data_IF_632946324815
#
_entry.id   IF_632946324815
#
_cell.length_a   1.000
_cell.length_b   1.000
_cell.length_c   1.000
_cell.angle_alpha   90.00
_cell.angle_beta   90.00
_cell.angle_gamma   90.00
#
_symmetry.space_group_name_H-M   'P 1'
#
loop_
_entity.id
_entity.type
_entity.pdbx_description
1 polymer ?
#
# COMPACT_ATOMS: atom_id res chain seq x y z
N UNK A 1 -10.51 -11.63 11.00
CA UNK A 1 -9.19 -10.97 11.38
C UNK A 1 -8.69 -10.04 10.27
N UNK A 2 -8.17 -9.28 10.81
CA UNK A 2 -7.55 -8.37 9.47
C UNK A 2 -6.09 -8.07 9.81
N UNK A 3 -5.64 -8.25 8.62
CA UNK A 3 -3.97 -8.45 7.95
C UNK A 3 -4.21 -7.06 7.12
N UNK A 4 -3.27 -6.29 7.65
CA UNK A 4 -2.37 -4.76 7.10
C UNK A 4 -1.31 -5.21 6.50
N UNK A 5 -1.03 -5.05 5.22
CA UNK A 5 0.12 -4.42 3.94
C UNK A 5 0.15 -3.37 4.10
N UNK A 6 1.86 -2.72 4.87
CA UNK A 6 1.88 -1.17 4.41
C UNK A 6 2.82 -1.14 2.87
N UNK A 7 2.00 -1.43 1.77
CA UNK A 7 2.73 -1.50 0.26
C UNK A 7 1.39 -1.43 -0.28
N UNK A 8 1.17 -0.50 -1.61
CA UNK A 8 0.65 -0.27 -2.65
C UNK A 8 -0.01 -1.53 -3.14
N UNK A 9 -1.27 -1.94 -3.33
CA UNK A 9 -1.44 -3.27 -4.04
C UNK A 9 -2.12 -3.02 -5.09
N UNK A 10 -1.57 -1.99 -5.99
CA UNK A 10 -2.02 -1.69 -7.39
C UNK A 10 -1.20 -0.51 -7.81
N UNK A 11 -0.85 -0.37 -9.33
CA UNK A 11 -0.51 0.92 -9.70
C UNK A 11 -1.83 1.92 -10.36
N UNK A 12 -1.37 3.27 -10.36
CA UNK A 12 -2.18 3.98 -11.17
C UNK A 12 -2.96 3.48 -12.44
N UNK A 13 -3.94 3.68 -12.66
CA UNK A 13 -4.63 3.46 -13.66
C UNK A 13 -5.61 4.46 -14.90
N UNK A 14 -6.42 4.99 -13.85
CA UNK A 14 -7.18 6.49 -13.95
C UNK A 14 -6.86 7.31 -14.63
N UNK A 15 -5.65 8.05 -14.23
CA UNK A 15 -5.14 9.36 -15.09
C UNK A 15 -4.78 9.03 -16.49
N UNK A 16 -4.83 7.72 -16.89
CA UNK A 16 -4.40 7.45 -18.23
C UNK A 16 -5.28 6.13 -18.95
N UNK A 17 -6.08 5.99 -18.18
CA UNK A 17 -6.89 4.68 -18.58
C UNK A 17 -6.06 3.11 -18.83
N UNK A 18 -5.28 2.99 -18.05
CA UNK A 18 -4.49 1.89 -18.23
C UNK A 18 -3.36 1.79 -17.12
N UNK A 19 -2.64 1.25 -16.92
CA UNK A 19 -1.22 1.39 -16.17
C UNK A 19 -0.46 1.40 -16.83
N UNK A 20 0.38 0.76 -17.64
CA UNK A 20 1.18 0.80 -18.80
C UNK A 20 0.95 1.53 -20.25
N UNK A 21 0.84 3.16 -19.98
CA UNK A 21 1.00 3.67 -21.55
C UNK A 21 1.82 3.14 -22.48
N UNK A 22 1.20 2.72 -23.83
CA UNK A 22 1.76 1.98 -24.72
C UNK A 22 1.80 0.86 -24.91
N UNK A 23 1.55 0.23 -23.60
CA UNK A 23 2.11 -1.26 -23.82
C UNK A 23 0.49 -2.22 -23.98
N UNK A 24 0.89 -2.79 -25.05
CA UNK A 24 -0.42 -3.48 -26.13
C UNK A 24 -0.99 -4.43 -24.75
N UNK A 25 -0.12 -5.41 -24.14
CA UNK A 25 -0.51 -6.34 -23.32
C UNK A 25 -0.81 -6.17 -21.73
N UNK A 26 -1.44 -4.45 -21.58
CA UNK A 26 -1.37 -3.81 -20.65
C UNK A 26 -2.52 -4.34 -19.67
N UNK A 27 -2.38 -4.72 -18.04
CA UNK A 27 -3.34 -5.74 -17.66
C UNK A 27 -4.59 -4.34 -17.47
N UNK A 28 -5.69 -5.16 -17.78
CA UNK A 28 -7.24 -4.83 -16.84
C UNK A 28 -7.60 -4.26 -16.11
N UNK A 29 -6.67 -4.93 -14.70
CA UNK A 29 -7.67 -4.90 -13.67
C UNK A 29 -5.58 -5.26 -12.88
N UNK A 30 -6.37 -5.14 -11.05
CA UNK A 30 -5.18 -5.62 -10.30
C UNK A 30 -4.88 -7.06 -10.52
N UNK A 31 -6.02 -7.78 -10.41
CA UNK A 31 -5.53 -9.38 -10.48
C UNK A 31 -4.25 -9.94 -11.74
N UNK A 32 -4.81 -9.17 -12.77
CA UNK A 32 -4.19 -9.63 -13.99
C UNK A 32 -2.71 -8.60 -14.05
N UNK A 33 -2.76 -7.64 -13.38
CA UNK A 33 -1.42 -6.82 -13.10
C UNK A 33 -0.52 -7.61 -11.94
N UNK A 34 -1.05 -8.52 -10.83
CA UNK A 34 -0.43 -9.29 -10.26
C UNK A 34 0.33 -10.49 -10.64
N UNK A 35 -0.52 -10.96 -11.70
CA UNK A 35 -0.52 -12.37 -12.50
C UNK A 35 0.92 -11.61 -13.41
N UNK A 36 0.53 -10.31 -13.67
CA UNK A 36 1.50 -10.55 -15.53
C UNK A 36 2.67 -9.73 -14.12
N UNK A 37 3.30 -9.28 -13.49
CA UNK A 37 4.26 -9.37 -12.84
C UNK A 37 5.09 -9.92 -12.39
N UNK A 38 4.33 -11.50 -11.62
CA UNK A 38 4.81 -12.79 -11.07
C UNK A 38 5.49 -13.30 -12.50
N UNK A 39 4.48 -13.19 -13.53
CA UNK A 39 5.22 -14.31 -14.89
C UNK A 39 6.06 -13.54 -15.39
N UNK A 40 6.07 -12.22 -15.37
CA UNK A 40 7.96 -11.46 -15.89
C UNK A 40 8.85 -11.85 -15.05
N UNK A 41 8.54 -11.65 -13.50
CA UNK A 41 9.46 -11.91 -12.94
C UNK A 41 9.29 -13.35 -11.90
N UNK A 42 9.55 -14.40 -12.46
CA UNK A 42 9.43 -15.78 -12.32
C UNK A 42 10.20 -16.23 -11.86
N UNK A 43 11.54 -16.10 -12.29
CA UNK A 43 12.32 -16.58 -11.90
C UNK A 43 13.54 -16.09 -11.37
N UNK A 44 13.14 -14.64 -10.95
CA UNK A 44 13.54 -13.97 -10.32
C UNK A 44 13.70 -14.45 -8.55
N UNK A 45 14.92 -14.58 -7.62
CA UNK A 45 14.61 -15.10 -6.51
C UNK A 45 14.36 -14.32 -5.36
N UNK A 46 13.39 -15.19 -4.12
CA UNK A 46 12.93 -14.44 -3.30
C UNK A 46 11.76 -13.06 -3.62
N UNK A 47 10.85 -13.15 -4.49
CA UNK A 47 9.75 -12.56 -5.07
C UNK A 47 10.21 -11.28 -5.57
N UNK A 48 11.72 -10.92 -5.43
CA UNK A 48 11.90 -9.92 -6.40
C UNK A 48 11.57 -9.18 -7.76
N UNK A 49 11.90 -8.49 -8.09
CA UNK A 49 11.03 -7.91 -9.24
C UNK A 49 12.13 -7.36 -10.59
N UNK A 50 13.27 -7.60 -10.32
CA UNK A 50 14.55 -7.56 -11.42
C UNK A 50 14.15 -7.21 -12.67
N UNK A 51 13.84 -8.27 -13.24
CA UNK A 51 13.32 -8.96 -14.59
C UNK A 51 11.75 -8.26 -14.91
N UNK A 52 11.31 -8.16 -14.02
CA UNK A 52 9.95 -6.75 -13.88
C UNK A 52 10.27 -5.42 -14.45
N UNK A 53 11.66 -4.90 -13.87
CA UNK A 53 11.83 -3.89 -14.00
C UNK A 53 12.70 -3.39 -14.96
N UNK A 54 13.19 -4.66 -15.68
CA UNK A 54 14.25 -4.38 -16.63
C UNK A 54 13.55 -4.83 -17.84
N UNK A 55 11.84 -5.13 -17.99
CA UNK A 55 11.40 -5.62 -19.20
C UNK A 55 11.33 -3.98 -19.98
N UNK A 56 11.48 -4.32 -21.25
CA UNK A 56 11.65 -3.39 -22.41
C UNK A 56 10.29 -2.74 -22.28
N UNK A 57 8.84 -2.82 -21.97
CA UNK A 57 7.85 -2.19 -21.61
C UNK A 57 7.46 -1.38 -20.58
N UNK A 58 7.90 -2.21 -19.31
CA UNK A 58 7.55 -2.00 -17.81
C UNK A 58 8.38 -0.68 -17.20
N UNK A 59 9.77 -0.61 -18.06
CA UNK A 59 10.77 0.29 -17.73
C UNK A 59 10.82 1.52 -17.85
N UNK A 60 9.90 1.75 -19.27
CA UNK A 60 9.54 3.19 -19.76
C UNK A 60 8.79 3.82 -18.84
N UNK A 61 8.06 3.33 -18.05
CA UNK A 61 7.33 4.11 -16.75
C UNK A 61 8.05 4.17 -15.66
N UNK A 62 9.05 3.90 -15.46
CA UNK A 62 9.52 3.66 -13.82
C UNK A 62 10.93 5.05 -13.81
N UNK A 63 11.30 5.70 -12.84
CA UNK A 63 12.69 6.68 -12.35
C UNK A 63 12.84 5.47 -11.67
N UNK A 64 14.19 5.28 -12.31
CA UNK A 64 15.40 4.67 -11.61
C UNK A 64 16.28 5.01 -11.14
N UNK A 65 16.85 4.53 -10.15
CA UNK A 65 18.54 5.13 -9.75
C UNK A 65 19.42 5.44 -11.02
N UNK A 66 20.31 6.53 -10.73
CA UNK A 66 21.53 6.93 -11.55
C UNK A 66 21.07 7.60 -12.62
N UNK A 67 20.32 8.24 -12.57
CA UNK A 67 19.76 8.89 -13.53
C UNK A 67 18.80 8.51 -14.46
N UNK A 68 18.72 6.96 -14.64
CA UNK A 68 17.71 6.20 -15.72
C UNK A 68 16.56 6.61 -15.44
N UNK A 69 15.82 7.34 -16.39
CA UNK A 69 14.08 7.46 -16.06
C UNK A 69 13.43 7.10 -17.70
N UNK A 70 12.47 6.15 -17.54
CA UNK A 70 11.83 5.85 -18.74
C UNK A 70 11.28 7.11 -19.29
N UNK A 71 11.07 7.14 -20.32
CA UNK A 71 10.67 7.83 -21.48
C UNK A 71 9.13 7.55 -21.25
N UNK A 72 8.22 7.47 -20.77
CA UNK A 72 6.81 7.44 -20.32
C UNK A 72 6.66 7.68 -18.69
N UNK A 73 8.06 7.91 -17.92
CA UNK A 73 7.94 8.40 -16.66
C UNK A 73 6.98 9.66 -16.65
N UNK A 74 6.10 9.94 -16.14
CA UNK A 74 5.37 11.13 -16.01
C UNK A 74 5.34 11.85 -14.69
N UNK A 75 5.20 13.36 -14.88
CA UNK A 75 4.75 14.34 -13.20
C UNK A 75 6.72 13.97 -12.51
N UNK A 76 6.35 14.94 -11.65
CA UNK A 76 7.38 15.53 -10.76
C UNK A 76 8.03 14.03 -10.03
N UNK A 77 7.03 13.04 -9.62
CA UNK A 77 7.40 11.95 -8.45
C UNK A 77 6.83 10.86 -9.18
N UNK A 78 6.49 10.61 -10.42
CA UNK A 78 5.28 9.95 -10.81
C UNK A 78 3.83 9.92 -10.83
N UNK A 79 2.97 8.89 -11.32
CA UNK A 79 1.62 9.04 -11.63
C UNK A 79 0.95 8.47 -10.32
N UNK A 80 -0.22 8.49 -10.08
CA UNK A 80 -0.51 8.87 -8.27
C UNK A 80 -2.19 8.05 -8.64
N UNK A 81 -2.33 6.70 -7.95
CA UNK A 81 -3.84 6.11 -7.69
C UNK A 81 -4.48 7.12 -7.52
N UNK A 82 -5.98 7.31 -7.67
CA UNK A 82 -7.18 7.66 -6.38
C UNK A 82 -7.29 8.41 -5.15
N UNK A 83 -6.72 7.00 -4.45
CA UNK A 83 -6.71 6.80 -3.22
C UNK A 83 -5.42 7.80 -3.18
N UNK A 84 -4.05 7.77 -3.70
CA UNK A 84 -3.23 8.63 -3.22
C UNK A 84 -3.58 10.22 -3.33
N UNK A 85 -3.72 10.43 -4.46
CA UNK A 85 -4.58 11.49 -4.75
C UNK A 85 -5.25 12.45 -3.43
N UNK A 86 -6.50 11.43 -3.60
CA UNK A 86 -7.17 11.79 -2.11
C UNK A 86 -6.76 11.98 -0.52
N UNK A 87 -5.84 11.08 -0.27
CA UNK A 87 -5.23 11.55 0.34
C UNK A 87 -4.11 12.84 1.21
N UNK A 88 -3.54 12.90 -0.06
CA UNK A 88 -3.12 14.48 -0.39
C UNK A 88 -4.28 15.43 -0.49
N UNK A 89 -5.33 15.18 -1.27
CA UNK A 89 -6.26 16.46 -0.90
C UNK A 89 -6.91 16.99 0.31
N UNK A 90 -6.78 15.26 0.73
CA UNK A 90 -7.88 16.01 2.21
C UNK A 90 -6.78 15.87 3.38
N UNK A 91 -5.43 15.52 3.18
CA UNK A 91 -4.64 16.11 3.85
C UNK A 91 -4.15 15.20 5.18
N UNK A 92 -4.63 13.85 4.65
CA UNK A 92 -4.51 12.80 5.17
C UNK A 92 -3.48 12.14 5.49
N UNK A 93 -2.60 12.07 4.45
CA UNK A 93 -1.01 11.19 4.15
C UNK A 93 -0.52 11.96 2.77
N UNK A 94 0.58 11.63 2.74
CA UNK A 94 0.98 12.17 1.40
C UNK A 94 2.48 11.20 1.16
N UNK A 95 1.43 10.50 0.43
CA UNK A 95 1.68 9.32 -0.25
C UNK A 95 2.92 9.40 -1.44
N UNK A 96 3.82 8.52 -1.73
CA UNK A 96 4.60 8.85 -3.04
C UNK A 96 4.23 7.42 -4.08
N UNK A 97 4.66 7.93 -5.16
CA UNK A 97 4.24 6.99 -6.48
C UNK A 97 4.55 5.77 -6.26
N UNK A 98 4.75 4.54 -6.47
CA UNK A 98 5.05 3.22 -7.06
C UNK A 98 6.26 3.85 -8.02
N UNK A 99 6.11 4.44 -9.25
CA UNK A 99 6.29 4.45 -10.36
C UNK A 99 7.90 5.23 -9.76
N UNK A 100 8.33 5.85 -8.94
CA UNK A 100 9.45 6.19 -8.69
C UNK A 100 10.15 5.59 -7.45
N UNK A 101 11.22 4.96 -8.44
CA UNK A 101 12.48 3.86 -7.55
C UNK A 101 13.31 4.96 -6.53
N UNK A 102 13.40 5.76 -6.29
CA UNK A 102 14.41 7.13 -6.02
C UNK A 102 13.93 7.22 -4.44
N UNK A 103 15.23 7.74 -3.70
CA UNK A 103 14.96 8.61 -2.50
C UNK A 103 14.54 7.71 -0.91
N UNK A 104 14.32 8.06 0.07
CA UNK A 104 13.94 7.29 1.24
C UNK A 104 12.63 7.18 1.01
N UNK A 105 11.72 7.59 0.28
CA UNK A 105 10.16 7.48 0.12
C UNK A 105 9.72 6.62 -0.82
N UNK A 106 10.61 6.23 -1.12
CA UNK A 106 10.34 4.93 -2.51
C UNK A 106 9.65 3.92 -2.12
N UNK A 107 8.16 2.87 -2.60
CA UNK A 107 7.21 2.25 -2.03
C UNK A 107 7.54 1.29 -3.10
N UNK A 108 8.07 1.60 -4.31
CA UNK A 108 7.71 1.01 -5.81
C UNK A 108 7.38 -0.47 -5.85
N UNK A 109 9.42 -0.85 -5.43
CA UNK A 109 9.77 -2.09 -5.30
C UNK A 109 9.09 -2.88 -4.46
N UNK A 110 9.05 -2.99 -3.39
CA UNK A 110 8.08 -3.51 -2.10
C UNK A 110 6.85 -3.10 -2.32
N UNK A 111 6.26 -2.58 -2.80
CA UNK A 111 4.70 -2.88 -3.48
C UNK A 111 4.62 -3.81 -5.05
N UNK A 112 5.48 -4.00 -5.70
CA UNK A 112 5.36 -4.89 -6.69
C UNK A 112 5.66 -6.19 -6.41
N UNK A 113 6.69 -6.35 -4.94
CA UNK A 113 6.87 -7.68 -4.44
C UNK A 113 5.55 -8.37 -3.78
N UNK A 114 4.92 -7.66 -3.09
CA UNK A 114 3.66 -7.55 -2.59
C UNK A 114 2.73 -7.75 -3.35
N UNK A 115 2.52 -7.40 -4.88
CA UNK A 115 1.80 -7.78 -5.83
C UNK A 115 2.26 -9.33 -6.08
N UNK A 116 3.08 -9.52 -6.30
CA UNK A 116 3.32 -10.78 -6.18
C UNK A 116 3.23 -11.93 -5.64
N UNK A 117 3.30 -11.73 -4.19
CA UNK A 117 3.13 -12.03 -2.71
C UNK A 117 1.61 -12.25 -2.74
N UNK A 118 0.91 -11.44 -3.13
CA UNK A 118 -0.64 -11.66 -3.29
C UNK A 118 -0.91 -12.42 -4.82
N UNK A 119 -0.42 -12.36 -5.44
CA UNK A 119 -0.76 -13.42 -7.19
C UNK A 119 -0.40 -14.80 -6.51
N UNK A 120 0.00 -15.11 -5.30
CA UNK A 120 1.11 -16.51 -5.13
C UNK A 120 -0.07 -17.13 -3.82
N UNK A 121 -0.59 -15.99 -2.96
CA UNK A 121 -1.49 -16.29 -2.36
C UNK A 121 -2.57 -17.14 -2.94
N UNK A 122 -3.23 -16.70 -4.12
CA UNK A 122 -4.02 -17.88 -5.07
C UNK A 122 -5.08 -17.88 -4.27
N UNK A 123 -5.86 -16.23 -3.55
CA UNK A 123 -7.13 -16.17 -3.20
C UNK A 123 -7.26 -17.14 -1.60
N UNK A 124 -6.35 -17.82 -1.37
CA UNK A 124 -6.22 -18.19 -0.06
C UNK A 124 -6.82 -17.26 1.43
N UNK A 125 -6.64 -15.74 1.33
CA UNK A 125 -7.18 -14.78 1.95
C UNK A 125 -7.63 -13.85 0.77
N UNK A 126 -8.67 -13.64 0.81
CA UNK A 126 -9.23 -12.07 0.20
C UNK A 126 -8.58 -11.14 0.42
N UNK A 127 -8.41 -10.06 -0.12
CA UNK A 127 -7.74 -8.76 -0.43
C UNK A 127 -9.31 -8.05 -0.50
N UNK A 128 -9.21 -7.04 0.67
CA UNK A 128 -10.01 -5.92 0.15
C UNK A 128 -9.02 -4.63 -0.44
N UNK A 129 -9.71 -3.97 -1.44
CA UNK A 129 -11.45 -4.27 -2.05
C UNK A 129 -11.89 -4.70 -3.33
N UNK A 130 -9.98 -5.64 -3.18
CA UNK A 130 -10.55 -6.27 -4.84
C UNK A 130 -11.63 -7.49 -4.72
N UNK A 131 -11.58 -8.19 -3.38
CA UNK A 131 -12.45 -8.81 -3.02
C UNK A 131 -13.45 -8.56 -2.15
N UNK A 132 -14.84 -9.41 -2.07
CA UNK A 132 -16.14 -9.42 -0.80
C UNK A 132 -14.95 -9.27 0.29
N UNK A 133 -15.52 -8.74 1.66
CA UNK A 133 -14.82 -9.07 2.86
C UNK A 133 -15.49 -10.15 3.17
N UNK A 134 -15.16 -11.30 4.05
CA UNK A 134 -16.09 -12.17 4.94
C UNK A 134 -16.42 -12.04 5.68
N UNK A 135 -17.54 -12.93 5.98
CA UNK A 135 -18.15 -12.99 6.91
C UNK A 135 -17.62 -13.22 8.01
N UNK A 136 -16.79 -14.37 8.24
CA UNK A 136 -16.04 -14.82 8.91
C UNK A 136 -14.18 -15.04 8.34
N UNK A 137 -13.36 -14.97 9.48
CA UNK A 137 -11.88 -15.59 8.98
C UNK A 137 -10.83 -14.10 8.87
N UNK A 138 -10.16 -14.57 8.28
CA UNK A 138 -8.77 -13.66 7.67
C UNK A 138 -9.88 -12.38 6.75
N UNK A 139 -9.20 -11.43 6.11
CA UNK A 139 -9.21 -10.62 5.05
C UNK A 139 -7.78 -9.31 5.32
N UNK A 140 -6.96 -9.35 4.27
CA UNK A 140 -5.97 -8.58 4.20
C UNK A 140 -6.64 -7.32 3.30
N UNK A 141 -6.12 -5.90 3.85
CA UNK A 141 -6.56 -4.43 3.51
C UNK A 141 -4.95 -4.30 3.16
N UNK A 142 -4.26 -3.03 2.62
CA UNK A 142 -3.53 -2.34 2.65
C UNK A 142 -3.87 -1.25 3.25
N UNK A 143 -2.45 -1.04 3.93
CA UNK A 143 -2.70 0.30 5.31
C UNK A 143 -1.87 1.38 4.94
N UNK A 144 -1.80 2.19 5.77
CA UNK A 144 -0.81 3.16 5.64
C UNK A 144 -0.41 3.56 7.00
N UNK A 145 0.78 3.69 7.71
CA UNK A 145 0.99 4.03 9.16
C UNK A 145 0.91 4.78 10.10
N UNK A 146 1.08 5.80 9.08
CA UNK A 146 0.63 7.12 9.09
C UNK A 146 -1.20 7.39 9.90
N UNK A 147 -1.85 6.65 9.21
CA UNK A 147 -3.56 6.93 9.53
C UNK A 147 -3.65 6.31 10.81
N UNK A 148 -2.94 5.27 11.15
CA UNK A 148 -3.35 4.80 12.47
C UNK A 148 -2.51 5.40 13.53
N UNK A 149 -1.14 6.17 13.13
CA UNK A 149 -0.46 7.26 14.15
C UNK A 149 -1.06 8.46 14.32
N UNK A 150 -1.87 9.15 13.37
CA UNK A 150 -2.84 10.48 13.83
C UNK A 150 -4.01 9.56 14.15
N UNK A 151 -4.55 8.92 14.18
CA UNK A 151 -5.61 8.06 15.04
C UNK A 151 -5.24 8.10 16.19
N UNK A 152 -3.74 7.45 16.76
CA UNK A 152 -3.21 7.27 17.98
C UNK A 152 -2.74 8.12 18.42
N UNK A 153 -3.09 9.93 17.86
CA UNK A 153 -2.45 11.00 18.47
C UNK A 153 -1.43 11.48 18.48
N UNK A 154 -0.75 11.07 17.44
CA UNK A 154 0.69 11.51 16.87
C UNK A 154 0.59 12.91 16.08
N UNK A 155 1.65 13.74 15.82
CA UNK A 155 1.34 15.02 15.80
C UNK A 155 1.66 14.91 14.18
N UNK A 156 1.02 15.49 13.12
CA UNK A 156 1.65 15.32 11.94
C UNK A 156 3.04 16.00 11.37
N UNK A 157 3.43 15.20 10.72
CA UNK A 157 5.35 15.47 10.46
C UNK A 157 5.88 14.46 11.80
N UNK A 158 5.31 13.92 12.98
CA UNK A 158 5.78 13.39 13.79
C UNK A 158 5.67 12.36 14.82
N UNK A 159 5.19 11.14 13.50
CA UNK A 159 4.41 10.14 13.34
C UNK A 159 4.84 8.91 14.37
N UNK A 160 6.46 8.86 14.58
CA UNK A 160 7.49 7.89 14.49
C UNK A 160 7.53 7.78 16.18
N UNK A 161 7.13 6.69 16.74
CA UNK A 161 7.15 6.25 18.12
C UNK A 161 8.66 5.08 18.26
N UNK A 162 9.33 5.89 19.03
CA UNK A 162 10.77 4.90 19.17
C UNK A 162 11.19 4.57 20.68
N UNK A 163 9.79 4.87 21.64
CA UNK A 163 10.26 4.52 23.01
C UNK A 163 9.06 3.92 23.15
N UNK A 164 9.35 3.53 24.70
CA UNK A 164 8.24 2.75 25.82
C UNK A 164 7.37 3.87 25.87
N UNK A 165 7.55 5.12 26.17
CA UNK A 165 6.19 5.81 27.04
C UNK A 165 5.24 6.56 25.70
N UNK A 166 6.48 6.82 24.87
CA UNK A 166 5.11 6.93 23.13
C UNK A 166 4.29 6.10 22.62
N UNK A 167 5.09 4.96 22.95
CA UNK A 167 3.93 3.45 22.36
C UNK A 167 3.00 3.43 23.54
N UNK A 168 3.59 3.13 24.98
CA UNK A 168 1.65 3.74 25.90
C UNK A 168 0.44 4.33 25.82
N UNK A 169 0.88 6.09 25.64
CA UNK A 169 0.43 6.64 25.20
C UNK A 169 -0.63 6.73 23.94
N UNK A 170 -0.15 6.28 23.06
CA UNK A 170 -0.43 5.37 21.52
C UNK A 170 -1.51 4.62 21.66
N UNK A 171 -0.76 3.38 22.69
CA UNK A 171 -1.91 2.43 22.80
C UNK A 171 -3.13 2.69 23.97
N UNK A 172 -2.76 3.64 24.96
CA UNK A 172 -3.93 4.00 25.74
C UNK A 172 -4.44 5.18 24.79
N UNK A 173 -4.63 5.84 24.05
CA UNK A 173 -5.55 6.55 22.78
C UNK A 173 -6.26 5.59 21.91
N UNK A 174 -5.31 4.53 21.58
CA UNK A 174 -6.70 3.13 20.90
C UNK A 174 -6.77 2.21 22.07
N UNK A 175 -7.44 2.70 23.14
CA UNK A 175 -7.93 1.86 24.46
C UNK A 175 -7.58 0.29 23.98
N UNK A 176 -6.05 0.37 24.35
CA UNK A 176 -5.79 -0.95 23.83
C UNK A 176 -4.68 -1.42 25.07
N UNK A 177 -4.62 -3.15 25.52
CA UNK A 177 -3.84 -2.65 26.70
C UNK A 177 -2.11 -3.17 26.22
N UNK A 178 -1.61 -2.42 27.10
CA UNK A 178 0.37 -2.63 27.04
C UNK A 178 0.36 -3.56 27.29
N UNK A 179 1.71 -3.92 25.49
CA UNK A 179 2.59 -5.25 25.58
C UNK A 179 3.17 -5.31 26.86
N UNK A 180 3.95 -6.36 27.26
CA UNK A 180 5.00 -6.63 27.60
C UNK A 180 6.20 -5.91 27.24
N UNK A 181 7.71 -5.45 28.11
CA UNK A 181 8.29 -4.71 27.59
C UNK A 181 8.77 -5.88 25.85
N UNK A 182 9.05 -4.77 24.68
CA UNK A 182 9.68 -4.80 23.48
C UNK A 182 11.20 -5.09 23.69
N UNK A 183 11.84 -5.78 23.25
CA UNK A 183 13.73 -6.19 23.46
C UNK A 183 14.07 -4.95 22.92
N UNK A 184 13.46 -3.95 21.62
CA UNK A 184 13.80 -3.11 21.28
C UNK A 184 12.52 -1.82 20.57
N UNK A 185 12.50 -0.95 20.81
CA UNK A 185 11.58 0.32 20.49
C UNK A 185 12.00 1.13 18.98
N UNK A 186 12.14 0.46 18.25
CA UNK A 186 11.83 1.02 16.89
C UNK A 186 10.45 1.13 15.94
N UNK A 187 10.97 2.30 15.32
CA UNK A 187 9.65 2.49 14.61
C UNK A 187 8.96 1.85 13.61
N UNK A 188 9.66 0.61 12.98
CA UNK A 188 8.52 -0.58 12.75
C UNK A 188 7.69 -1.15 12.92
N UNK A 189 8.41 -1.52 14.76
CA UNK A 189 7.78 -2.42 15.76
C UNK A 189 6.71 -2.28 16.18
N UNK A 190 6.66 -0.32 16.67
CA UNK A 190 6.43 0.57 17.20
C UNK A 190 4.62 1.13 16.37
N UNK A 191 4.87 1.12 14.84
CA UNK A 191 4.17 1.28 13.81
C UNK A 191 3.50 -0.03 13.76
N UNK A 192 3.97 -1.24 13.56
CA UNK A 192 3.20 -2.13 13.82
C UNK A 192 2.19 -3.00 14.66
N UNK A 193 2.52 -2.13 15.87
CA UNK A 193 1.58 -2.76 17.42
C UNK A 193 0.53 -1.48 16.78
N UNK A 194 0.87 -0.28 16.70
CA UNK A 194 -0.22 1.19 17.11
C UNK A 194 -1.08 0.54 16.09
N UNK A 195 -0.64 0.32 14.56
CA UNK A 195 -1.53 0.04 13.24
C UNK A 195 -2.65 -1.10 13.58
N UNK A 196 -1.89 -2.74 14.35
CA UNK A 196 -2.62 -3.15 14.70
C UNK A 196 -3.72 -3.09 15.56
N UNK A 197 -3.78 -1.96 16.23
CA UNK A 197 -4.13 -2.04 17.67
C UNK A 197 -5.07 -0.88 16.96
N UNK A 198 -4.86 -0.22 16.10
CA UNK A 198 -6.11 0.33 15.52
C UNK A 198 -7.41 0.04 14.63
N UNK A 199 -6.32 -0.95 14.12
CA UNK A 199 -7.02 -1.55 13.00
C UNK A 199 -8.53 -2.99 13.69
N UNK A 200 -8.11 -3.07 15.09
CA UNK A 200 -8.83 -3.62 15.93
C UNK A 200 -10.34 -2.69 16.02
N UNK A 201 -10.06 -1.25 16.10
CA UNK A 201 -11.27 -0.33 16.54
C UNK A 201 -11.47 -0.06 15.02
N UNK A 202 -10.85 -0.08 13.85
CA UNK A 202 -11.30 0.59 13.16
C UNK A 202 -12.17 -0.75 11.90
N UNK A 203 -12.18 -1.79 12.39
CA UNK A 203 -12.40 -2.87 11.46
C UNK A 203 -14.12 -2.60 11.79
N UNK A 204 -14.69 -2.26 12.67
CA UNK A 204 -15.88 -2.17 13.15
C UNK A 204 -16.71 -0.58 12.70
N UNK A 205 -15.53 -0.16 12.00
CA UNK A 205 -16.39 1.30 11.82
C UNK A 205 -17.08 1.32 9.88
N UNK A 206 -17.99 1.08 9.72
CA UNK A 206 -18.93 0.88 8.40
C UNK A 206 -18.04 1.51 7.27
N UNK A 207 -18.26 2.70 7.84
CA UNK A 207 -17.74 3.92 6.69
C UNK A 207 -16.25 3.46 6.38
N UNK A 208 -15.09 3.32 6.99
CA UNK A 208 -14.18 2.67 6.75
C UNK A 208 -13.94 1.93 5.53
N UNK A 209 -14.83 1.01 5.32
CA UNK A 209 -14.80 -0.18 4.68
C UNK A 209 -15.71 0.46 3.31
N UNK A 210 -16.32 1.45 3.31
CA UNK A 210 -17.27 2.19 2.16
C UNK A 210 -17.51 3.96 2.02
N UNK A 211 -15.96 4.10 1.41
CA UNK A 211 -15.43 5.82 1.42
C UNK A 211 -16.64 5.85 -0.08
N UNK A 212 -17.30 7.20 0.32
CA UNK A 212 -17.99 7.63 -0.84
C UNK A 212 -17.35 7.89 -2.47
N UNK A 213 -15.65 8.10 -2.60
CA UNK A 213 -15.07 8.10 -3.68
C UNK A 213 -14.93 6.86 -4.47
N UNK A 214 -14.78 6.02 -3.32
CA UNK A 214 -14.20 4.43 -4.11
C UNK A 214 -15.29 3.86 -4.79
N UNK A 215 -15.39 3.91 -5.94
CA UNK A 215 -16.08 2.93 -6.98
C UNK A 215 -16.22 2.05 -7.17
N UNK A 216 -16.85 0.54 -7.83
CA UNK A 216 -16.39 -0.65 -8.15
C UNK A 216 -15.15 -0.42 -8.93
N UNK A 217 -15.27 0.48 -9.81
CA UNK A 217 -14.25 0.66 -11.11
C UNK A 217 -12.85 0.98 -10.27
N UNK A 218 -12.70 1.59 -9.30
CA UNK A 218 -11.26 1.77 -8.31
C UNK A 218 -11.26 0.88 -7.85
N UNK A 219 -12.18 0.12 -7.27
CA UNK A 219 -11.92 -0.70 -6.16
C UNK A 219 -11.00 -2.13 -7.42
N UNK A 220 -11.65 -2.37 -8.29
CA UNK A 220 -10.71 -3.21 -9.18
C UNK A 220 -9.62 -2.95 -9.68
N UNK A 221 -9.33 -1.51 -9.94
CA UNK A 221 -8.29 -1.37 -10.63
C UNK A 221 -7.09 -0.80 -9.94
N UNK A 222 -7.23 0.33 -8.76
CA UNK A 222 -6.47 1.07 -8.36
C UNK A 222 -6.35 0.29 -6.66
N UNK A 223 -7.26 -0.39 -6.35
CA UNK A 223 -7.35 -0.68 -5.17
C UNK A 223 -8.04 0.47 -3.80
N UNK A 224 -8.03 0.30 -2.92
CA UNK A 224 -7.95 1.31 -1.61
C UNK A 224 -6.69 1.34 -0.28
N UNK A 225 -6.48 1.91 0.44
CA UNK A 225 -5.83 2.10 1.36
C UNK A 225 -6.92 2.26 2.45
N UNK A 226 -7.14 1.54 3.43
CA UNK A 226 -7.72 1.36 4.36
C UNK A 226 -8.05 2.67 5.40
N UNK A 227 -9.09 3.00 5.61
CA UNK A 227 -8.86 4.12 6.77
C UNK A 227 -9.11 5.61 5.68
N UNK A 228 -8.70 5.59 5.03
CA UNK A 228 -9.06 6.69 4.04
C UNK A 228 -10.46 7.04 3.62
N UNK A 229 -11.05 7.77 3.83
CA UNK A 229 -12.40 8.55 3.75
C UNK A 229 -12.40 10.01 3.49
#
# INVERSE_FOLDING_TARGET
MLVGFDLSMALPFFDKGRYFPEWAECPADAKSLWRQIDRIARDDPHLNVTSFLEHPQARRHFRHGRGRVGDLFTGSTGRLRRVEQYQRETGQANSASCFNLVGAAQVGKSSLTGMRLLHQLDGAIPVWPFDPVPAHGPVIVEIYTTVAALAAGQPKGRSKVRDRAGLKRALTRLNTPIPARLARYDDHSTDALITAAWMKQAAANPALWNPSVLTREIAQKEGWTFGVV
#
